data_IF_733866393144
#
_entry.id   IF_733866393144
#
_cell.length_a   1.000
_cell.length_b   1.000
_cell.length_c   1.000
_cell.angle_alpha   90.00
_cell.angle_beta   90.00
_cell.angle_gamma   90.00
#
_symmetry.space_group_name_H-M   'P 1'
#
loop_
_entity.id
_entity.type
_entity.pdbx_description
1 polymer ?
#
# COMPACT_ATOMS: atom_id res chain seq x y z
N UNK A 1 11.01 7.29 6.01
CA UNK A 1 11.61 7.17 5.18
C UNK A 1 11.53 5.99 4.77
N UNK A 2 11.29 5.50 3.59
CA UNK A 2 10.59 4.67 2.52
C UNK A 2 11.76 3.84 1.62
N UNK A 3 11.88 3.05 1.06
CA UNK A 3 13.41 2.73 0.20
C UNK A 3 12.81 3.45 -0.76
N UNK A 4 11.35 3.75 -1.43
CA UNK A 4 11.73 4.97 -2.74
C UNK A 4 10.28 5.82 -2.17
N UNK A 5 10.01 6.90 -2.94
CA UNK A 5 8.83 7.88 -3.17
C UNK A 5 7.58 7.13 -3.27
N UNK A 6 6.84 6.92 -2.28
CA UNK A 6 5.36 5.81 -2.40
C UNK A 6 4.72 6.89 -3.91
N UNK A 7 4.22 5.65 -3.72
CA UNK A 7 3.47 5.96 -5.29
C UNK A 7 2.21 5.39 -5.00
N UNK A 8 1.01 5.59 -4.57
CA UNK A 8 -0.36 4.97 -4.35
C UNK A 8 -1.33 4.62 -5.86
N UNK A 9 -1.94 3.42 -5.45
CA UNK A 9 -3.37 3.00 -6.82
C UNK A 9 -4.58 4.50 -6.80
N UNK A 10 -4.37 5.50 -5.80
CA UNK A 10 -5.38 6.83 -5.76
C UNK A 10 -4.35 7.82 -6.39
N UNK A 11 -2.83 7.68 -6.31
CA UNK A 11 -2.19 8.55 -7.09
C UNK A 11 -2.26 8.37 -8.44
N UNK A 12 -2.22 7.22 -9.33
CA UNK A 12 -2.54 6.90 -10.45
C UNK A 12 -3.79 7.10 -10.92
N UNK A 13 -4.60 7.12 -10.41
CA UNK A 13 -5.93 7.47 -10.68
C UNK A 13 -5.99 9.00 -10.34
N UNK A 14 -5.64 9.56 -9.97
CA UNK A 14 -5.78 11.19 -10.03
C UNK A 14 -4.90 11.57 -10.93
N UNK A 15 -3.74 11.09 -11.31
CA UNK A 15 -3.04 11.43 -12.11
C UNK A 15 -3.83 10.94 -13.95
N UNK A 16 -3.82 10.31 -13.63
CA UNK A 16 -5.12 9.56 -15.04
C UNK A 16 -6.07 10.84 -15.02
N UNK A 17 -6.81 10.87 -14.44
CA UNK A 17 -8.38 11.55 -14.14
C UNK A 17 -7.53 13.15 -14.75
N UNK A 18 -6.42 13.84 -14.43
CA UNK A 18 -5.58 14.86 -14.55
C UNK A 18 -5.27 15.10 -15.84
N UNK A 19 -4.79 13.75 -16.46
CA UNK A 19 -4.45 13.81 -18.28
C UNK A 19 -5.76 13.56 -19.28
N UNK A 20 -6.44 12.77 -18.73
CA UNK A 20 -7.91 12.61 -19.63
C UNK A 20 -9.39 13.18 -19.79
N UNK A 21 -9.41 14.00 -18.37
CA UNK A 21 -10.31 14.66 -18.28
C UNK A 21 -10.57 16.31 -17.83
N UNK A 22 -9.52 16.47 -18.69
CA UNK A 22 -9.56 18.23 -18.74
C UNK A 22 -10.39 18.93 -19.70
N UNK A 23 -11.68 19.67 -19.01
CA UNK A 23 -12.95 20.12 -19.60
C UNK A 23 -12.15 21.57 -19.95
N UNK A 24 -12.32 22.07 -20.56
CA UNK A 24 -12.92 21.79 -22.08
C UNK A 24 -11.89 21.38 -23.07
N UNK A 25 -10.88 21.04 -23.06
CA UNK A 25 -9.91 20.19 -23.94
C UNK A 25 -9.28 19.24 -23.73
N UNK A 26 -10.30 17.95 -23.96
CA UNK A 26 -10.06 16.82 -23.56
C UNK A 26 -9.30 16.05 -24.97
N UNK A 27 -7.64 15.96 -25.31
CA UNK A 27 -7.28 15.75 -26.01
C UNK A 27 -7.40 14.04 -26.72
N UNK A 28 -8.12 14.26 -28.37
CA UNK A 28 -8.46 13.21 -28.77
C UNK A 28 -7.72 12.08 -29.25
N UNK A 29 -6.44 12.52 -28.63
CA UNK A 29 -5.59 11.65 -28.93
C UNK A 29 -4.69 10.90 -27.89
N UNK A 30 -5.43 11.05 -26.67
CA UNK A 30 -5.60 10.63 -25.47
C UNK A 30 -6.85 9.46 -24.66
N UNK A 31 -6.55 8.31 -24.96
CA UNK A 31 -7.86 7.44 -24.19
C UNK A 31 -6.95 6.67 -23.39
N UNK A 32 -7.97 6.26 -22.06
CA UNK A 32 -7.54 5.84 -21.14
C UNK A 32 -8.75 4.39 -20.79
N UNK A 33 -8.71 3.65 -21.21
CA UNK A 33 -9.61 2.32 -20.85
C UNK A 33 -9.44 1.63 -19.76
N UNK A 34 -9.94 0.88 -19.30
CA UNK A 34 -9.92 -0.56 -18.08
C UNK A 34 -9.33 -1.30 -19.21
N UNK A 35 -8.08 -2.10 -19.20
CA UNK A 35 -7.53 -3.01 -19.92
C UNK A 35 -8.39 -4.24 -19.08
N UNK A 36 -8.50 -4.57 -17.89
CA UNK A 36 -9.08 -5.55 -17.28
C UNK A 36 -9.19 -5.58 -15.78
N UNK A 37 -9.62 -6.52 -15.34
CA UNK A 37 -10.17 -6.09 -13.62
C UNK A 37 -8.91 -7.44 -13.02
N UNK A 38 -8.36 -6.63 -12.18
CA UNK A 38 -7.46 -7.73 -11.64
C UNK A 38 -8.53 -8.97 -10.72
N UNK A 39 -7.45 -9.35 -9.70
CA UNK A 39 -7.92 -10.51 -8.91
C UNK A 39 -8.69 -10.39 -7.62
N UNK A 40 -8.60 -9.02 -7.26
CA UNK A 40 -9.37 -8.59 -6.71
C UNK A 40 -10.34 -7.49 -7.10
N UNK A 41 -10.88 -7.36 -7.94
CA UNK A 41 -11.28 -6.34 -8.47
C UNK A 41 -11.14 -5.00 -9.31
N UNK A 42 -10.00 -4.79 -8.84
CA UNK A 42 -9.34 -3.27 -9.15
C UNK A 42 -9.15 -2.98 -10.90
N UNK A 43 -9.28 -1.86 -11.14
CA UNK A 43 -9.01 -1.51 -12.71
C UNK A 43 -7.64 -1.91 -13.01
N UNK A 44 -7.34 -2.33 -13.95
CA UNK A 44 -5.77 -2.28 -14.43
C UNK A 44 -5.64 -1.44 -15.87
N UNK A 45 -5.28 -0.45 -15.97
CA UNK A 45 -5.35 0.90 -16.62
C UNK A 45 -4.63 0.63 -17.78
N UNK A 46 -5.36 0.92 -18.73
CA UNK A 46 -4.45 1.14 -20.20
C UNK A 46 -4.75 2.38 -21.01
N UNK A 47 -3.78 3.80 -21.61
CA UNK A 47 -3.50 4.46 -21.84
C UNK A 47 -3.25 3.94 -23.26
N UNK A 48 -4.03 4.65 -24.19
CA UNK A 48 -3.40 4.54 -25.26
C UNK A 48 -3.32 6.10 -26.31
N UNK A 49 -2.30 6.12 -26.50
CA UNK A 49 -1.76 7.77 -27.41
C UNK A 49 -1.22 7.62 -28.57
N UNK A 50 -2.00 8.42 -29.09
CA UNK A 50 -1.24 8.29 -30.86
C UNK A 50 -2.23 9.54 -31.86
N UNK A 51 -1.79 10.46 -32.80
CA UNK A 51 -2.43 11.09 -33.16
C UNK A 51 -3.55 10.35 -34.24
N UNK A 52 -4.13 11.04 -34.08
CA UNK A 52 -5.63 10.39 -34.32
C UNK A 52 -6.23 10.31 -36.04
N UNK A 53 -5.48 11.46 -36.63
CA UNK A 53 -5.44 11.60 -37.92
C UNK A 53 -4.47 11.10 -38.85
N UNK A 54 -4.02 10.35 -38.53
CA UNK A 54 -2.52 9.29 -39.16
C UNK A 54 -2.99 7.80 -39.21
N UNK A 55 -3.20 7.27 -39.96
CA UNK A 55 -3.80 5.40 -39.78
C UNK A 55 -2.78 4.73 -39.16
N UNK A 56 -3.27 3.98 -38.28
CA UNK A 56 -2.48 3.03 -37.52
C UNK A 56 -1.39 2.32 -38.15
N UNK A 57 -1.99 1.53 -39.48
CA UNK A 57 -1.21 0.50 -40.07
C UNK A 57 0.13 1.67 -40.43
N UNK A 58 0.43 2.48 -41.01
CA UNK A 58 1.77 3.71 -41.20
C UNK A 58 2.48 3.60 -39.75
N UNK A 59 2.03 3.13 -38.63
CA UNK A 59 2.85 3.82 -37.61
C UNK A 59 3.07 2.35 -36.79
N UNK A 60 4.47 2.72 -35.70
CA UNK A 60 5.28 1.00 -35.43
C UNK A 60 4.28 1.31 -33.77
N UNK A 61 3.79 -0.19 -33.22
CA UNK A 61 3.61 0.00 -31.77
C UNK A 61 4.33 0.02 -31.03
N UNK A 62 3.99 0.93 -29.68
CA UNK A 62 5.22 0.52 -28.72
C UNK A 62 4.05 0.29 -27.33
N UNK A 63 4.58 -1.01 -27.05
CA UNK A 63 3.75 -1.24 -25.31
C UNK A 63 5.10 -1.16 -24.38
N UNK A 64 4.35 -0.34 -23.43
CA UNK A 64 5.34 0.28 -22.19
C UNK A 64 4.35 0.03 -20.86
N UNK A 65 5.04 -0.97 -20.01
CA UNK A 65 4.57 -1.41 -18.57
C UNK A 65 5.09 -0.77 -17.51
N UNK A 66 4.52 -0.43 -16.12
CA UNK A 66 5.10 -0.52 -15.18
C UNK A 66 5.09 -1.40 -13.42
N UNK A 67 5.44 -1.09 -12.25
CA UNK A 67 5.01 -1.64 -11.50
C UNK A 67 3.97 -3.05 -11.93
N UNK A 68 4.58 -4.55 -12.01
CA UNK A 68 4.85 -5.47 -12.01
C UNK A 68 5.09 -5.91 -10.75
N UNK A 69 5.78 -5.83 -9.84
CA UNK A 69 6.72 -5.74 -8.45
C UNK A 69 6.28 -4.55 -7.28
N UNK A 70 5.23 -4.45 -7.02
CA UNK A 70 4.50 -3.45 -6.35
C UNK A 70 5.55 -2.69 -5.51
N UNK A 71 6.50 -3.28 -5.01
CA UNK A 71 7.38 -2.55 -4.00
C UNK A 71 8.27 -1.54 -4.89
N UNK A 72 8.02 -1.32 -6.27
CA UNK A 72 9.06 -0.82 -6.82
C UNK A 72 9.24 0.56 -7.29
N UNK A 73 8.38 0.82 -6.28
CA UNK A 73 7.19 3.03 -6.71
C UNK A 73 8.29 3.54 -7.54
N UNK A 74 9.72 4.20 -7.56
CA UNK A 74 10.18 4.49 -8.69
C UNK A 74 10.01 4.05 -9.52
N UNK A 75 9.24 3.09 -10.34
CA UNK A 75 8.84 3.02 -11.76
C UNK A 75 7.46 4.09 -12.10
N UNK A 76 7.02 4.02 -10.86
CA UNK A 76 5.55 4.93 -11.14
C UNK A 76 5.64 6.34 -11.28
N UNK A 77 7.00 6.70 -10.52
CA UNK A 77 7.49 8.18 -11.13
C UNK A 77 7.71 8.58 -12.75
N UNK A 78 8.99 7.88 -12.58
CA UNK A 78 9.60 7.52 -14.33
C UNK A 78 7.96 7.74 -15.07
N UNK A 79 7.11 6.77 -15.19
CA UNK A 79 5.37 6.59 -15.61
C UNK A 79 5.11 7.27 -15.81
N UNK A 80 4.87 8.56 -14.55
CA UNK A 80 4.42 9.98 -14.53
C UNK A 80 5.17 11.07 -15.29
N UNK A 81 6.29 10.77 -15.30
CA UNK A 81 6.64 11.55 -15.91
C UNK A 81 6.69 11.39 -17.29
N UNK A 82 7.01 9.94 -18.11
CA UNK A 82 6.56 9.80 -19.75
C UNK A 82 5.14 10.05 -19.91
N UNK A 83 4.29 9.59 -18.82
CA UNK A 83 2.83 10.36 -19.31
C UNK A 83 2.15 11.57 -19.35
N UNK A 84 3.11 12.91 -18.80
CA UNK A 84 2.91 13.94 -18.57
C UNK A 84 3.59 14.47 -19.92
N UNK A 85 4.84 13.75 -20.51
CA UNK A 85 5.79 14.56 -21.66
C UNK A 85 4.51 14.02 -23.06
N UNK A 86 4.37 13.04 -22.90
CA UNK A 86 3.69 12.27 -24.00
C UNK A 86 2.24 12.96 -24.18
N UNK A 87 1.66 13.19 -23.39
CA UNK A 87 0.62 14.07 -23.14
C UNK A 87 0.34 15.64 -23.27
N UNK A 88 1.66 16.30 -23.27
CA UNK A 88 1.58 17.54 -23.36
C UNK A 88 1.18 17.81 -25.20
N UNK A 89 0.49 18.94 -25.38
CA UNK A 89 -0.13 19.54 -26.67
C UNK A 89 0.57 20.65 -26.93
N UNK A 90 1.85 21.00 -25.65
CA UNK A 90 2.52 22.40 -26.48
C UNK A 90 3.27 22.21 -27.13
N UNK A 91 4.10 20.50 -27.25
CA UNK A 91 5.29 20.19 -27.44
C UNK A 91 5.27 19.55 -29.37
N UNK A 92 5.61 20.37 -29.80
CA UNK A 92 5.67 19.89 -31.39
C UNK A 92 6.38 18.65 -31.42
N UNK A 93 7.46 18.19 -31.21
CA UNK A 93 8.37 16.87 -30.48
C UNK A 93 7.08 15.94 -30.44
N UNK A 94 6.48 15.81 -29.68
CA UNK A 94 5.50 15.04 -28.66
C UNK A 94 4.30 14.62 -30.32
N UNK A 95 3.83 15.52 -30.90
CA UNK A 95 3.17 15.41 -32.08
C UNK A 95 3.56 14.43 -33.23
N UNK A 96 5.28 14.93 -33.34
CA UNK A 96 5.99 14.24 -34.48
C UNK A 96 6.25 12.68 -34.07
N UNK A 97 6.08 12.06 -32.78
CA UNK A 97 5.98 11.18 -31.51
C UNK A 97 5.09 10.03 -31.71
N UNK A 98 3.56 10.75 -31.87
CA UNK A 98 2.91 10.39 -31.85
C UNK A 98 1.57 10.20 -33.24
N UNK A 99 2.53 10.78 -34.25
CA UNK A 99 2.37 10.46 -35.50
C UNK A 99 2.69 9.25 -36.20
N UNK A 100 3.96 8.85 -35.16
CA UNK A 100 5.08 7.28 -36.38
C UNK A 100 4.63 6.17 -34.97
N UNK A 101 4.10 6.59 -33.47
CA UNK A 101 3.91 5.65 -32.72
C UNK A 101 2.55 5.58 -32.37
N UNK A 102 1.88 4.19 -32.40
CA UNK A 102 0.87 4.34 -31.23
C UNK A 102 1.36 3.61 -29.89
N UNK A 103 1.36 4.04 -28.95
CA UNK A 103 1.68 3.72 -27.49
C UNK A 103 0.53 3.28 -26.63
N UNK A 104 0.78 2.01 -26.17
CA UNK A 104 -0.08 1.46 -25.69
C UNK A 104 0.56 1.56 -24.44
N UNK A 105 0.06 2.02 -22.99
CA UNK A 105 1.16 1.90 -21.76
C UNK A 105 0.07 1.42 -20.58
N UNK A 106 0.88 0.80 -20.06
CA UNK A 106 0.36 0.13 -18.42
C UNK A 106 0.69 0.59 -17.51
N UNK A 107 0.00 1.51 -17.13
CA UNK A 107 0.97 2.40 -15.53
C UNK A 107 0.93 1.73 -14.57
N UNK A 108 0.79 0.71 -14.32
CA UNK A 108 0.30 -0.07 -13.21
C UNK A 108 0.04 -1.55 -13.43
N UNK A 109 1.00 -2.65 -13.69
CA UNK A 109 0.08 -4.07 -14.04
C UNK A 109 -0.09 -4.55 -13.03
N UNK A 110 0.60 -4.37 -11.57
CA UNK A 110 -0.23 -5.24 -10.25
C UNK A 110 -1.03 -3.90 -9.30
N UNK A 111 -1.66 -3.37 -9.74
CA UNK A 111 -2.46 -2.63 -8.42
C UNK A 111 -3.10 -3.43 -7.34
N UNK A 112 -3.32 -4.58 -7.35
CA UNK A 112 -3.72 -5.70 -6.19
C UNK A 112 -2.73 -5.66 -5.02
N UNK A 113 -1.16 -5.54 -5.54
CA UNK A 113 -0.30 -5.52 -4.28
C UNK A 113 -0.08 -4.26 -4.61
N UNK A 114 -0.27 -3.26 -4.69
CA UNK A 114 -0.17 -2.06 -4.08
C UNK A 114 -0.98 -1.62 -3.45
N UNK A 115 -2.43 -2.45 -3.40
CA UNK A 115 -3.22 -1.92 -2.48
C UNK A 115 -3.32 -2.87 -1.37
N UNK A 116 -2.55 -2.93 -0.65
CA UNK A 116 -2.42 -3.65 0.58
C UNK A 116 -3.16 -3.41 1.85
N UNK A 117 -3.99 -4.16 2.15
CA UNK A 117 -5.00 -4.08 3.35
C UNK A 117 -4.29 -4.31 4.54
N UNK A 118 -3.04 -5.49 4.96
CA UNK A 118 -2.25 -5.51 6.23
C UNK A 118 -0.43 -5.62 5.58
N UNK A 119 -0.53 -4.56 6.17
CA UNK A 119 1.52 -5.44 6.29
C UNK A 119 1.94 -5.87 7.50
N UNK A 120 2.49 -6.58 7.46
CA UNK A 120 3.49 -7.33 9.00
C UNK A 120 4.91 -7.78 8.63
N UNK A 121 5.63 -7.06 9.17
CA UNK A 121 6.91 -7.30 9.11
C UNK A 121 7.30 -8.36 10.87
N UNK A 122 7.87 -9.59 10.13
CA UNK A 122 8.31 -10.85 11.55
C UNK A 122 9.46 -10.21 11.87
N UNK A 123 9.69 -10.42 12.86
CA UNK A 123 11.13 -9.60 13.77
C UNK A 123 11.13 -10.72 15.07
N UNK A 124 12.40 -10.81 15.63
CA UNK A 124 13.22 -11.76 17.14
C UNK A 124 13.25 -11.08 17.90
N UNK A 125 12.87 -10.71 19.46
CA UNK A 125 12.83 -10.11 20.62
C UNK A 125 13.61 -10.57 21.44
N UNK A 126 15.01 -9.07 22.04
CA UNK A 126 16.08 -10.20 22.29
C UNK A 126 15.98 -9.92 23.99
N UNK A 127 14.61 -8.58 24.48
CA UNK A 127 14.51 -8.37 26.10
C UNK A 127 13.25 -8.54 26.23
N UNK A 128 12.44 -8.40 26.11
CA UNK A 128 10.58 -8.64 25.98
C UNK A 128 10.16 -9.93 26.03
N UNK A 129 9.77 -10.97 26.98
CA UNK A 129 9.04 -12.15 27.13
C UNK A 129 7.64 -11.62 26.00
N UNK A 130 7.26 -12.93 25.91
CA UNK A 130 6.25 -13.19 24.86
C UNK A 130 6.23 -12.76 23.21
N UNK A 131 4.81 -13.39 22.71
CA UNK A 131 4.97 -12.74 21.16
C UNK A 131 3.84 -11.35 21.29
N UNK A 132 4.19 -9.98 20.76
CA UNK A 132 3.55 -8.82 20.51
C UNK A 132 3.60 -8.09 19.23
N UNK A 133 3.01 -7.06 18.98
CA UNK A 133 2.89 -6.41 17.97
C UNK A 133 3.38 -4.57 18.09
N UNK A 134 3.82 -4.17 17.44
CA UNK A 134 4.04 -2.45 17.29
C UNK A 134 3.43 -2.39 15.87
N UNK A 135 2.29 -1.69 16.19
CA UNK A 135 1.48 -0.69 15.35
C UNK A 135 1.77 0.66 15.32
N UNK A 136 1.04 1.42 14.43
CA UNK A 136 0.86 2.89 14.26
C UNK A 136 -0.25 3.27 14.88
N UNK A 137 -0.52 4.55 15.29
CA UNK A 137 -1.83 5.17 15.73
C UNK A 137 -2.11 6.75 15.03
N UNK A 138 -3.18 6.51 14.34
CA UNK A 138 -3.65 7.41 13.74
C UNK A 138 -4.11 9.12 14.70
N UNK A 139 -4.12 8.38 15.97
CA UNK A 139 -4.59 9.76 16.87
C UNK A 139 -3.54 10.51 17.39
N UNK A 140 -2.22 10.02 16.94
CA UNK A 140 -0.49 10.83 17.20
C UNK A 140 0.07 11.06 16.07
N UNK A 141 -0.63 11.27 14.93
CA UNK A 141 -0.05 12.66 13.81
C UNK A 141 0.37 13.76 14.73
N UNK A 142 1.87 13.90 14.37
CA UNK A 142 2.30 15.27 15.36
C UNK A 142 1.51 15.79 14.08
N UNK A 143 0.44 16.79 14.98
CA UNK A 143 0.15 18.32 14.73
C UNK A 143 1.18 18.57 13.71
N UNK A 144 0.88 18.35 11.90
CA UNK A 144 1.47 19.13 10.93
C UNK A 144 0.77 20.70 11.49
N UNK A 145 2.42 21.56 11.66
CA UNK A 145 2.49 23.15 11.81
C UNK A 145 1.40 24.14 10.70
N UNK A 146 0.99 23.49 9.95
CA UNK A 146 -0.05 23.80 9.42
C UNK A 146 -1.19 23.46 9.03
N UNK A 147 -1.87 22.93 9.59
CA UNK A 147 -3.33 22.27 9.47
C UNK A 147 -3.99 22.19 11.07
N UNK A 148 -4.71 23.42 11.03
CA UNK A 148 -5.40 23.87 12.11
C UNK A 148 -7.00 23.50 12.04
N UNK A 149 -6.98 21.65 11.68
CA UNK A 149 -7.95 21.15 12.00
C UNK A 149 -7.95 20.45 13.58
N UNK A 150 -8.54 20.97 14.36
CA UNK A 150 -8.81 19.78 15.43
C UNK A 150 -9.87 18.48 15.13
N UNK A 151 -9.27 17.91 14.24
CA UNK A 151 -9.68 16.31 14.05
C UNK A 151 -9.70 15.41 15.14
N UNK A 152 -10.38 15.43 16.31
CA UNK A 152 -10.61 14.42 17.21
C UNK A 152 -10.51 12.94 16.40
N UNK A 153 -9.84 12.28 17.32
CA UNK A 153 -9.42 11.16 16.97
C UNK A 153 -10.57 10.32 16.33
N UNK A 154 -10.62 9.29 15.25
CA UNK A 154 -11.75 8.57 14.66
C UNK A 154 -12.01 7.29 15.64
N UNK A 155 -12.65 7.12 16.67
CA UNK A 155 -13.27 6.44 17.41
C UNK A 155 -12.84 4.86 16.64
N UNK A 156 -13.28 4.47 15.45
CA UNK A 156 -13.19 3.22 14.32
C UNK A 156 -11.86 3.17 14.10
N UNK A 157 -11.12 3.86 13.75
CA UNK A 157 -9.98 3.84 13.01
C UNK A 157 -9.09 3.69 14.35
N UNK A 158 -8.90 4.12 15.73
CA UNK A 158 -8.78 4.01 17.00
C UNK A 158 -8.58 2.06 17.48
N UNK A 159 -9.73 1.96 16.93
CA UNK A 159 -10.39 0.99 17.36
C UNK A 159 -9.26 -0.42 16.26
N UNK A 160 -9.73 0.02 14.77
CA UNK A 160 -9.47 -0.69 13.65
C UNK A 160 -8.40 -1.24 13.68
N UNK A 161 -7.31 -0.08 13.91
CA UNK A 161 -5.63 -0.20 14.11
C UNK A 161 -5.23 -1.35 15.22
N UNK A 162 -6.17 -1.49 16.38
CA UNK A 162 -5.75 -2.50 17.47
C UNK A 162 -7.01 -4.12 17.47
N UNK A 163 -7.76 -3.64 16.60
CA UNK A 163 -8.12 -5.04 16.14
C UNK A 163 -7.66 -6.39 16.05
N UNK A 164 -6.62 -6.16 15.38
CA UNK A 164 -6.31 -7.41 14.70
C UNK A 164 -4.63 -8.11 16.26
N UNK A 165 -3.97 -6.86 16.71
CA UNK A 165 -3.32 -7.55 18.08
C UNK A 165 -4.47 -8.14 18.98
N UNK A 166 -5.56 -7.42 18.97
CA UNK A 166 -6.46 -8.12 19.94
C UNK A 166 -6.79 -9.43 19.63
N UNK A 167 -6.89 -9.74 18.44
CA UNK A 167 -8.20 -11.35 18.35
C UNK A 167 -7.09 -11.78 18.93
N UNK A 168 -5.73 -11.76 18.13
CA UNK A 168 -4.35 -12.51 18.68
C UNK A 168 -4.09 -12.97 19.87
N UNK A 169 -4.04 -12.02 20.93
CA UNK A 169 -4.37 -12.01 22.47
C UNK A 169 -5.38 -12.54 22.94
N UNK A 170 -6.63 -13.08 22.05
CA UNK A 170 -7.59 -13.77 22.32
C UNK A 170 -7.44 -15.30 22.19
N UNK A 171 -6.75 -15.16 20.77
CA UNK A 171 -6.74 -16.47 20.24
C UNK A 171 -6.16 -17.71 21.17
N UNK A 172 -4.26 -16.99 21.72
CA UNK A 172 -3.27 -17.34 21.93
C UNK A 172 -2.79 -16.46 23.73
N UNK A 173 -3.69 -16.67 24.49
CA UNK A 173 -3.57 -15.68 25.77
C UNK A 173 -2.01 -16.09 26.61
N UNK A 174 -1.55 -17.48 26.49
CA UNK A 174 -0.53 -17.83 27.00
C UNK A 174 0.72 -17.59 25.98
N UNK A 175 0.43 -17.13 24.92
CA UNK A 175 1.84 -16.54 24.10
C UNK A 175 2.05 -14.86 23.65
N UNK A 176 0.73 -15.09 23.25
CA UNK A 176 0.45 -13.34 23.14
C UNK A 176 0.52 -12.01 23.93
N UNK A 177 1.21 -11.18 24.02
CA UNK A 177 0.62 -10.07 25.26
C UNK A 177 0.32 -8.62 23.95
N UNK A 178 -0.96 -8.68 24.23
CA UNK A 178 -1.66 -7.33 24.10
C UNK A 178 -1.39 -6.32 25.14
N UNK A 179 -0.46 -6.55 25.95
CA UNK A 179 -0.30 -4.68 27.23
C UNK A 179 1.40 -5.23 26.66
N UNK A 180 1.98 -5.73 26.02
CA UNK A 180 3.21 -5.23 25.04
C UNK A 180 3.41 -4.81 23.97
N UNK A 181 1.98 -4.61 23.27
CA UNK A 181 2.35 -3.87 21.92
C UNK A 181 1.93 -2.69 22.05
N UNK A 182 2.77 -1.84 21.52
CA UNK A 182 2.56 -0.52 21.19
C UNK A 182 2.27 0.25 19.83
N UNK A 183 2.07 1.61 19.64
CA UNK A 183 1.04 1.74 18.75
C UNK A 183 1.50 3.19 18.49
N UNK A 184 2.07 4.08 19.54
CA UNK A 184 2.79 5.19 19.33
C UNK A 184 4.29 5.03 18.60
N UNK A 185 4.24 6.01 17.36
CA UNK A 185 5.74 5.75 16.80
C UNK A 185 6.82 7.05 17.42
N UNK A 186 7.93 5.97 17.58
CA UNK A 186 8.81 7.27 17.82
C UNK A 186 9.82 7.24 16.74
N UNK A 187 10.32 8.86 17.00
CA UNK A 187 10.90 9.99 16.08
C UNK A 187 11.83 8.53 15.43
N UNK A 188 12.62 8.12 15.88
CA UNK A 188 14.02 6.88 15.73
C UNK A 188 13.24 5.67 14.93
N UNK A 189 11.77 5.47 14.85
CA UNK A 189 11.13 4.40 13.84
C UNK A 189 10.38 5.05 12.77
N UNK A 190 10.58 6.69 12.53
CA UNK A 190 9.99 6.82 11.43
C UNK A 190 10.45 6.19 9.98
N UNK A 191 11.17 5.56 9.97
CA UNK A 191 11.95 5.09 8.56
C UNK A 191 11.57 3.42 8.83
N UNK A 192 10.90 2.86 9.45
CA UNK A 192 10.56 1.29 9.78
C UNK A 192 9.32 0.87 8.82
N UNK A 193 9.25 -0.70 8.12
CA UNK A 193 8.80 -0.41 7.43
C UNK A 193 7.06 -0.25 7.30
N UNK A 194 6.87 -1.21 8.77
CA UNK A 194 4.99 -0.67 9.09
C UNK A 194 4.82 1.14 9.34
N UNK A 195 6.35 1.77 9.07
CA UNK A 195 5.28 3.40 9.66
C UNK A 195 5.07 3.94 8.41
N UNK A 196 6.40 3.10 7.42
CA UNK A 196 6.05 3.63 5.79
C UNK A 196 4.89 3.05 4.76
N UNK A 197 4.42 1.77 5.44
CA UNK A 197 3.13 1.61 5.22
C UNK A 197 2.11 2.34 5.35
N UNK A 198 2.00 2.21 6.71
CA UNK A 198 0.69 3.09 7.07
C UNK A 198 0.73 4.65 6.85
N UNK A 199 1.95 5.14 7.16
CA UNK A 199 1.48 6.87 6.75
C UNK A 199 1.59 6.61 5.40
N UNK A 200 2.36 5.98 4.54
CA UNK A 200 2.57 6.96 2.79
C UNK A 200 1.95 5.88 1.85
N UNK A 201 1.60 4.59 2.21
CA UNK A 201 0.86 4.03 1.69
C UNK A 201 -0.51 3.75 2.01
N UNK A 202 -1.13 4.03 3.54
CA UNK A 202 -2.58 4.13 3.55
C UNK A 202 -2.83 3.10 4.44
N UNK A 203 -1.83 1.64 4.39
CA UNK A 203 -2.61 1.18 5.20
C UNK A 203 -2.30 0.55 6.52
N UNK A 204 -3.60 0.82 6.95
CA UNK A 204 -4.04 1.37 8.01
C UNK A 204 -3.70 -0.11 9.08
N UNK A 205 -3.64 -1.09 8.64
CA UNK A 205 -3.56 -2.60 9.55
C UNK A 205 -1.86 -2.92 9.50
N UNK A 206 -0.86 -1.82 9.93
CA UNK A 206 0.73 -1.95 9.15
C UNK A 206 1.55 -2.60 10.90
N UNK A 207 2.25 -3.80 10.82
CA UNK A 207 2.36 -3.70 12.05
C UNK A 207 3.82 -4.60 11.65
N UNK A 208 4.79 -4.42 12.79
CA UNK A 208 6.05 -5.09 13.33
C UNK A 208 5.47 -6.22 14.24
N UNK A 209 5.62 -8.02 13.98
CA UNK A 209 5.19 -8.67 14.76
C UNK A 209 6.84 -8.98 15.67
N UNK A 210 6.59 -9.08 16.69
CA UNK A 210 8.05 -9.48 17.70
C UNK A 210 7.58 -10.61 18.19
N UNK A 211 8.53 -11.50 17.92
CA UNK A 211 8.61 -12.84 19.02
C UNK A 211 10.27 -12.93 19.63
N UNK A 212 10.01 -13.07 20.78
CA UNK A 212 10.80 -13.32 21.76
C UNK A 212 11.86 -14.48 21.85
N UNK A 213 13.18 -14.47 21.85
CA UNK A 213 13.88 -15.21 21.63
C UNK A 213 14.07 -16.57 22.72
N UNK A 214 13.56 -15.77 23.90
CA UNK A 214 13.43 -16.44 25.24
C UNK A 214 12.33 -17.90 24.86
N UNK A 215 11.20 -16.77 25.01
CA UNK A 215 9.92 -17.53 25.20
C UNK A 215 8.92 -16.58 25.93
N UNK A 216 7.80 -17.67 26.40
CA UNK A 216 6.97 -16.56 26.99
C UNK A 216 6.37 -16.95 28.41
N UNK A 217 6.07 -15.91 29.09
CA UNK A 217 5.70 -16.02 31.01
C UNK A 217 4.23 -15.53 31.24
N UNK A 218 3.68 -15.72 29.94
CA UNK A 218 2.21 -15.30 30.10
C UNK A 218 1.85 -16.58 31.08
N UNK A 219 1.86 -17.77 31.41
CA UNK A 219 1.09 -18.74 32.42
C UNK A 219 2.06 -18.78 33.88
N UNK A 220 2.38 -17.50 33.79
CA UNK A 220 2.49 -17.27 35.24
C UNK A 220 4.35 -17.63 35.54
N UNK A 221 4.83 -18.73 34.45
CA UNK A 221 6.51 -19.23 34.47
C UNK A 221 7.21 -18.43 33.22
N UNK A 222 8.27 -18.77 32.81
CA UNK A 222 8.78 -18.98 31.74
C UNK A 222 8.81 -19.93 30.74
N UNK A 223 8.45 -20.36 29.61
CA UNK A 223 8.09 -21.32 28.76
C UNK A 223 8.98 -21.11 27.62
N UNK A 224 10.27 -21.32 27.37
CA UNK A 224 10.94 -21.58 26.08
C UNK A 224 10.53 -21.62 24.94
N UNK A 225 10.38 -21.03 23.27
CA UNK A 225 10.14 -21.37 22.62
C UNK A 225 11.24 -22.20 22.21
N UNK A 226 10.00 -23.28 21.51
CA UNK A 226 10.38 -24.17 20.48
C UNK A 226 10.44 -23.93 18.90
N UNK A 227 10.89 -24.49 17.90
CA UNK A 227 10.43 -24.55 16.63
C UNK A 227 9.48 -24.63 16.23
N UNK A 228 8.42 -24.93 16.82
CA UNK A 228 6.70 -25.67 16.42
C UNK A 228 6.25 -24.47 17.37
N UNK A 229 6.73 -23.89 18.56
CA UNK A 229 5.92 -22.94 18.73
C UNK A 229 6.30 -21.45 17.91
N UNK A 230 7.34 -21.16 17.36
CA UNK A 230 7.58 -20.04 16.39
C UNK A 230 6.48 -20.17 15.24
N UNK A 231 6.66 -22.20 14.36
CA UNK A 231 5.46 -22.09 13.67
C UNK A 231 4.40 -22.08 13.98
N UNK A 232 3.79 -22.65 15.29
CA UNK A 232 2.75 -22.08 15.77
C UNK A 232 2.26 -20.75 15.60
N UNK A 233 2.78 -19.87 16.05
CA UNK A 233 3.11 -18.16 15.64
C UNK A 233 2.12 -17.55 14.27
N UNK A 234 3.38 -18.00 13.48
CA UNK A 234 3.23 -18.12 12.10
C UNK A 234 1.59 -18.37 11.76
N UNK A 235 1.23 -19.78 12.00
CA UNK A 235 -0.15 -20.06 11.71
C UNK A 235 -1.03 -19.65 12.68
N UNK A 236 -0.85 -18.85 13.93
CA UNK A 236 -1.66 -18.04 13.99
C UNK A 236 -2.22 -16.39 13.84
N UNK A 237 -1.22 -16.42 13.18
CA UNK A 237 -1.61 -14.87 12.40
C UNK A 237 -2.29 -15.17 10.89
N UNK A 238 -2.56 -15.96 10.61
CA UNK A 238 -3.08 -16.58 9.24
C UNK A 238 -4.77 -17.12 9.72
N UNK A 239 -5.29 -17.41 10.84
CA UNK A 239 -6.06 -18.09 11.63
C UNK A 239 -7.06 -16.40 12.12
N UNK A 240 -6.09 -15.46 12.25
CA UNK A 240 -6.71 -14.61 13.00
C UNK A 240 -7.03 -13.68 11.44
N UNK A 241 -6.62 -13.99 10.56
CA UNK A 241 -6.77 -13.06 9.19
C UNK A 241 -8.30 -13.03 8.89
N UNK A 242 -8.63 -14.47 8.83
CA UNK A 242 -9.94 -14.73 8.69
C UNK A 242 -11.50 -14.21 9.45
N UNK A 243 -10.82 -14.19 10.92
CA UNK A 243 -11.88 -13.34 12.13
C UNK A 243 -11.84 -11.88 11.69
N UNK A 244 -10.73 -11.49 11.35
CA UNK A 244 -10.29 -9.85 10.78
C UNK A 244 -11.18 -9.57 9.99
N UNK A 245 -11.22 -10.21 8.74
CA UNK A 245 -11.60 -10.02 7.33
C UNK A 245 -13.24 -9.90 8.17
N UNK A 246 -14.04 -11.18 8.28
CA UNK A 246 -15.28 -11.26 8.97
C UNK A 246 -15.85 -9.61 9.47
N UNK A 247 -15.20 -9.35 10.46
CA UNK A 247 -15.14 -8.28 11.94
C UNK A 247 -15.19 -7.19 10.84
N UNK A 248 -14.42 -6.75 10.00
CA UNK A 248 -14.16 -5.66 9.14
C UNK A 248 -15.45 -5.22 8.38
N UNK A 249 -15.65 -6.72 7.41
CA UNK A 249 -16.75 -6.55 6.59
C UNK A 249 -18.02 -6.41 6.79
N UNK A 250 -18.55 -6.94 8.10
CA UNK A 250 -20.10 -7.11 8.61
C UNK A 250 -20.23 -5.13 9.03
N UNK A 251 -19.11 -4.28 8.94
CA UNK A 251 -19.59 -3.10 9.02
C UNK A 251 -19.44 -2.30 7.68
N UNK A 252 -19.67 -2.79 6.73
CA UNK A 252 -20.02 -2.30 5.40
C UNK A 252 -21.62 -2.50 4.90
#
# INVERSE_FOLDING_TARGET
MAYCYPYTYTNLKQDLWKLTNQDPKKDPNVQCDILCRTRAGNSCFMLTITDQEVPAEQKLGMLISARVHPGETNSSWMMRGLLRYLCDPNLPHVKALRRQFVFKIIPMLNPDGVIDVLYCDLHGHSRQSNVFMYGCDSSYQERAEDDTRDLAPDPKQFLMERLLPFLYSQQIPSKFSFKNCRFSVHASKEATGRVVFWRQFGVLNSFTLECSMAGASMSGKMENFNIVDLESTGRDIAQNLLKFKEITETEE
#
